data_IF_958490075422
#
_entry.id   IF_958490075422
#
_cell.length_a   1.000
_cell.length_b   1.000
_cell.length_c   1.000
_cell.angle_alpha   90.00
_cell.angle_beta   90.00
_cell.angle_gamma   90.00
#
_symmetry.space_group_name_H-M   'P 1'
#
loop_
_entity.id
_entity.type
_entity.pdbx_description
1 polymer ?
#
# COMPACT_ATOMS: atom_id res chain seq x y z
N UNK A 1 -20.12 -39.24 -10.53
CA UNK A 1 -18.98 -39.19 -10.71
C UNK A 1 -18.42 -37.34 -10.64
N UNK A 2 -19.15 -36.68 -9.89
CA UNK A 2 -18.73 -35.13 -10.20
C UNK A 2 -17.95 -34.71 -9.00
N UNK A 3 -18.09 -35.68 -7.62
CA UNK A 3 -17.14 -35.44 -6.55
C UNK A 3 -15.91 -36.20 -6.33
N UNK A 4 -15.31 -36.55 -7.02
CA UNK A 4 -14.05 -37.36 -6.77
C UNK A 4 -12.78 -36.67 -7.09
N UNK A 5 -12.70 -35.37 -8.22
CA UNK A 5 -11.97 -34.67 -8.38
C UNK A 5 -11.47 -33.41 -7.35
N UNK A 6 -12.36 -32.53 -6.48
CA UNK A 6 -11.59 -31.72 -5.82
C UNK A 6 -10.97 -32.94 -4.28
N UNK A 7 -11.49 -33.77 -4.02
CA UNK A 7 -10.52 -34.92 -2.91
C UNK A 7 -9.10 -35.20 -3.12
N UNK A 8 -9.51 -34.94 -4.29
CA UNK A 8 -7.83 -36.19 -4.67
C UNK A 8 -6.88 -34.97 -4.84
N UNK A 9 -7.23 -33.75 -5.15
CA UNK A 9 -6.64 -32.40 -5.59
C UNK A 9 -5.92 -31.89 -4.19
N UNK A 10 -6.84 -31.87 -2.97
CA UNK A 10 -6.78 -31.19 -1.45
C UNK A 10 -5.58 -32.55 -1.03
N UNK A 11 -5.84 -33.71 -1.04
CA UNK A 11 -4.99 -34.77 -0.38
C UNK A 11 -3.87 -34.68 -0.84
N UNK A 12 -3.28 -34.15 -2.46
CA UNK A 12 -2.08 -34.01 -3.08
C UNK A 12 -1.17 -32.86 -2.44
N UNK A 13 -2.21 -31.76 -2.14
CA UNK A 13 -1.85 -30.47 -1.18
C UNK A 13 -1.41 -30.06 0.14
N UNK A 14 -2.33 -31.35 0.94
CA UNK A 14 -2.08 -31.14 2.21
C UNK A 14 -1.12 -32.49 3.03
N UNK A 15 -1.15 -32.95 2.09
CA UNK A 15 -0.30 -34.42 1.96
C UNK A 15 -0.81 -35.20 3.32
N UNK A 16 -1.62 -34.86 3.52
CA UNK A 16 -3.00 -35.92 4.34
C UNK A 16 -4.01 -36.96 3.94
N UNK A 17 -3.70 -38.28 4.34
CA UNK A 17 -4.98 -39.29 3.61
C UNK A 17 -6.56 -38.84 4.23
N UNK A 18 -6.43 -38.29 5.16
CA UNK A 18 -7.62 -37.83 5.55
C UNK A 18 -8.24 -36.13 5.73
N UNK A 19 -8.82 -35.66 5.03
CA UNK A 19 -8.81 -34.57 4.59
C UNK A 19 -10.43 -34.11 4.77
N UNK A 20 -11.40 -34.69 5.39
CA UNK A 20 -12.96 -35.13 4.82
C UNK A 20 -13.15 -33.97 5.91
N UNK A 21 -12.89 -34.03 6.88
CA UNK A 21 -13.14 -32.68 7.85
C UNK A 21 -12.66 -31.10 7.34
N UNK A 22 -11.52 -30.88 6.45
CA UNK A 22 -11.39 -30.05 6.10
C UNK A 22 -12.75 -29.68 4.50
N UNK A 23 -12.72 -30.83 4.07
CA UNK A 23 -13.84 -30.82 2.93
C UNK A 23 -15.02 -30.32 3.34
N UNK A 24 -15.17 -30.97 4.83
CA UNK A 24 -16.86 -30.28 5.03
C UNK A 24 -16.95 -29.30 5.28
N UNK A 25 -16.42 -28.87 6.16
CA UNK A 25 -16.06 -27.21 6.04
C UNK A 25 -16.11 -26.24 4.88
N UNK A 26 -15.02 -26.73 3.95
CA UNK A 26 -15.49 -25.61 2.38
C UNK A 26 -16.51 -26.40 1.74
N UNK A 27 -17.20 -27.11 1.99
CA UNK A 27 -18.60 -27.63 1.30
C UNK A 27 -19.34 -26.81 2.45
N UNK A 28 -19.52 -27.05 3.98
CA UNK A 28 -20.46 -25.58 4.46
C UNK A 28 -20.12 -24.42 4.42
N UNK A 29 -19.08 -23.70 4.12
CA UNK A 29 -18.93 -22.21 3.75
C UNK A 29 -19.40 -22.10 2.14
N UNK A 30 -18.85 -23.34 1.21
CA UNK A 30 -19.78 -22.93 -0.08
C UNK A 30 -21.05 -23.40 -0.24
N UNK A 31 -22.06 -23.46 0.80
CA UNK A 31 -23.69 -23.58 0.76
C UNK A 31 -23.97 -22.42 1.62
N UNK A 32 -23.11 -21.87 2.60
CA UNK A 32 -23.66 -20.62 3.25
C UNK A 32 -22.94 -19.69 1.78
N UNK A 33 -22.03 -19.35 1.51
CA UNK A 33 -21.83 -18.55 0.16
C UNK A 33 -22.96 -18.70 -0.47
N UNK A 34 -23.26 -19.66 -1.49
CA UNK A 34 -24.85 -20.14 -2.01
C UNK A 34 -26.08 -19.27 -1.56
N UNK A 35 -26.26 -19.34 -0.43
CA UNK A 35 -26.82 -18.11 0.02
C UNK A 35 -26.75 -16.33 0.21
N UNK A 36 -25.23 -16.36 0.16
CA UNK A 36 -25.09 -14.54 0.25
C UNK A 36 -25.13 -14.11 -1.26
N UNK A 37 -26.18 -13.18 -1.45
CA UNK A 37 -26.47 -12.53 -1.74
C UNK A 37 -25.12 -11.47 -2.31
N UNK A 38 -24.37 -11.18 -2.92
CA UNK A 38 -23.34 -10.00 -3.08
C UNK A 38 -24.32 -8.83 -3.48
N UNK A 39 -23.73 -7.83 -2.67
CA UNK A 39 -24.28 -6.55 -2.57
C UNK A 39 -23.81 -6.03 -4.17
N UNK A 40 -24.55 -4.80 -4.35
CA UNK A 40 -24.15 -4.16 -5.28
C UNK A 40 -23.07 -2.90 -5.12
N UNK A 41 -22.23 -2.35 -5.95
CA UNK A 41 -21.51 -1.39 -5.24
C UNK A 41 -22.40 -0.44 -5.28
N UNK A 42 -23.34 0.20 -6.35
CA UNK A 42 -24.59 1.10 -6.04
C UNK A 42 -25.76 1.18 -4.23
N UNK A 43 -25.59 -0.36 -4.41
CA UNK A 43 -26.28 -0.76 -3.04
C UNK A 43 -25.30 -0.79 -1.85
N UNK A 44 -24.24 -0.91 -1.83
CA UNK A 44 -23.54 -0.48 -0.33
C UNK A 44 -23.26 1.24 -0.67
N UNK A 45 -23.03 1.72 -1.24
CA UNK A 45 -23.29 3.18 -1.47
C UNK A 45 -24.22 3.65 -0.67
N UNK A 46 -25.03 3.43 -0.81
CA UNK A 46 -26.51 3.46 -0.26
C UNK A 46 -26.87 3.35 0.62
N UNK A 47 -26.03 2.19 1.46
CA UNK A 47 -26.48 1.69 2.85
C UNK A 47 -26.35 2.67 3.79
N UNK A 48 -26.69 3.31 4.45
CA UNK A 48 -26.74 4.14 5.62
C UNK A 48 -25.74 3.87 6.80
N UNK A 49 -25.95 2.35 7.32
CA UNK A 49 -24.97 1.39 7.81
C UNK A 49 -23.16 1.57 7.90
N UNK A 50 -23.32 1.40 6.45
CA UNK A 50 -21.65 1.11 5.45
C UNK A 50 -21.06 2.51 5.08
N UNK A 51 -21.50 3.59 5.26
CA UNK A 51 -21.45 4.77 5.00
C UNK A 51 -20.21 5.33 5.38
N UNK A 52 -19.63 5.39 7.04
CA UNK A 52 -18.65 5.62 7.83
C UNK A 52 -17.70 4.76 7.04
N UNK A 53 -17.89 3.17 6.74
CA UNK A 53 -16.71 2.47 6.38
C UNK A 53 -16.46 2.57 4.97
N UNK A 54 -17.25 3.03 4.04
CA UNK A 54 -16.75 3.28 2.91
C UNK A 54 -15.81 4.75 2.78
N UNK A 55 -16.57 5.46 3.58
CA UNK A 55 -16.05 6.48 3.68
C UNK A 55 -14.23 6.36 3.77
N UNK A 56 -14.07 5.42 5.23
CA UNK A 56 -12.62 5.41 5.39
C UNK A 56 -12.02 4.63 4.59
N UNK A 57 -12.66 3.77 3.75
CA UNK A 57 -11.74 3.05 2.59
C UNK A 57 -11.45 3.83 1.55
N UNK A 58 -12.22 4.94 1.08
CA UNK A 58 -12.24 5.75 -0.24
C UNK A 58 -10.91 7.62 0.68
N UNK A 59 -11.32 7.71 1.82
CA UNK A 59 -9.94 8.23 2.71
C UNK A 59 -8.59 7.84 2.39
N UNK A 60 -8.85 6.30 2.80
CA UNK A 60 -6.99 5.53 3.13
C UNK A 60 -6.55 4.80 2.23
N UNK A 61 -7.32 4.66 0.75
CA UNK A 61 -6.65 4.17 -0.32
C UNK A 61 -6.14 5.76 -1.13
N UNK A 62 -7.34 6.81 -1.39
CA UNK A 62 -6.83 8.42 -1.41
C UNK A 62 -5.12 8.31 -0.88
N UNK A 63 -5.15 8.13 0.53
CA UNK A 63 -4.37 8.94 1.40
C UNK A 63 -3.08 7.70 0.51
N UNK A 64 -3.12 6.71 0.59
CA UNK A 64 -2.16 5.97 0.20
C UNK A 64 -1.57 6.48 -1.27
N UNK A 65 -2.42 6.74 -2.44
CA UNK A 65 -1.72 7.11 -3.68
C UNK A 65 -1.15 8.53 -3.23
N UNK A 66 -1.70 9.24 -2.76
CA UNK A 66 -1.44 10.66 -2.51
C UNK A 66 -0.56 10.98 -1.29
N UNK A 67 -0.08 10.02 -1.02
CA UNK A 67 1.39 9.82 -0.08
C UNK A 67 3.06 10.25 -0.85
N UNK A 68 2.51 10.40 -2.13
CA UNK A 68 3.48 10.34 -2.73
C UNK A 68 4.98 9.29 -2.76
N UNK A 69 4.49 8.42 -2.90
CA UNK A 69 5.68 7.36 -2.81
C UNK A 69 5.73 6.97 -4.27
N UNK A 70 4.73 7.04 -4.85
CA UNK A 70 4.94 7.24 -6.49
C UNK A 70 6.46 7.98 -7.43
N UNK A 71 5.99 9.19 -6.82
CA UNK A 71 6.89 10.09 -7.28
C UNK A 71 8.15 10.17 -6.78
N UNK A 72 8.48 9.29 -5.41
CA UNK A 72 9.72 8.98 -5.14
C UNK A 72 10.29 7.75 -5.78
N UNK A 73 9.55 6.67 -6.79
CA UNK A 73 9.79 5.87 -7.23
C UNK A 73 10.21 6.21 -8.47
N UNK A 74 9.56 7.11 -9.09
CA UNK A 74 10.26 7.83 -10.36
C UNK A 74 11.48 9.00 -10.23
N UNK A 75 11.42 9.67 -9.55
CA UNK A 75 12.44 10.59 -9.17
C UNK A 75 13.63 10.49 -8.63
N UNK A 76 13.82 9.52 -7.58
CA UNK A 76 14.39 8.90 -6.86
C UNK A 76 15.42 8.78 -7.73
N UNK A 77 15.87 8.56 -8.64
CA UNK A 77 17.38 8.68 -9.44
C UNK A 77 17.71 10.04 -9.38
N UNK A 78 16.68 10.81 -10.16
CA UNK A 78 16.87 12.33 -10.63
C UNK A 78 17.45 13.01 -9.36
N UNK A 79 16.54 12.57 -8.14
CA UNK A 79 17.03 13.10 -6.89
C UNK A 79 18.75 12.91 -6.24
N UNK A 80 18.92 11.92 -6.33
CA UNK A 80 20.04 11.24 -6.08
C UNK A 80 21.24 11.77 -7.14
N UNK A 81 21.17 11.94 -8.73
CA UNK A 81 21.95 12.65 -9.56
C UNK A 81 22.16 13.87 -9.15
N UNK A 82 20.91 15.09 -8.96
CA UNK A 82 21.03 16.09 -8.67
C UNK A 82 21.25 16.50 -7.12
N UNK A 83 21.33 15.71 -6.06
CA UNK A 83 22.53 15.24 -4.57
C UNK A 83 23.63 15.24 -4.55
N UNK A 84 24.15 15.42 -6.42
CA UNK A 84 25.67 14.66 -6.86
C UNK A 84 26.02 13.41 -6.02
N UNK A 85 25.04 12.67 -5.73
CA UNK A 85 25.62 10.95 -5.74
C UNK A 85 26.19 10.71 -7.24
N UNK A 86 27.32 9.92 -6.87
CA UNK A 86 27.88 9.47 -8.58
C UNK A 86 26.69 8.40 -8.48
N UNK A 87 26.76 8.15 -10.09
CA UNK A 87 25.48 7.14 -10.57
C UNK A 87 25.96 6.03 -10.88
N UNK A 88 27.45 5.67 -10.14
CA UNK A 88 27.67 4.13 -10.33
C UNK A 88 27.14 3.67 -8.57
N UNK A 89 27.05 4.59 -7.50
CA UNK A 89 26.29 4.34 -6.36
C UNK A 89 24.49 3.90 -6.78
N UNK A 90 24.26 4.32 -7.69
CA UNK A 90 23.14 4.51 -7.54
C UNK A 90 22.36 2.71 -7.32
N UNK A 91 22.94 2.52 -8.26
CA UNK A 91 22.43 0.46 -8.39
C UNK A 91 22.46 0.12 -6.41
N UNK A 92 23.60 0.51 -5.49
CA UNK A 92 23.54 -0.07 -4.72
C UNK A 92 22.62 0.58 -3.26
N UNK A 93 22.23 1.83 -3.54
CA UNK A 93 20.76 2.49 -3.19
C UNK A 93 20.02 1.50 -3.10
N UNK A 94 19.35 1.53 -4.59
CA UNK A 94 18.14 0.78 -5.38
C UNK A 94 18.57 -0.94 -4.54
N UNK A 95 19.39 -1.06 -4.08
CA UNK A 95 19.34 -2.81 -3.68
C UNK A 95 19.53 -2.67 -1.79
N UNK A 96 19.77 -1.21 -1.77
CA UNK A 96 19.65 -0.97 -0.22
C UNK A 96 17.86 -0.38 0.14
N UNK A 97 17.18 0.06 -1.08
CA UNK A 97 15.70 0.32 -0.74
C UNK A 97 15.18 -1.13 -0.55
N UNK A 98 15.37 -1.90 -1.45
CA UNK A 98 15.03 -3.53 -1.45
C UNK A 98 14.73 -3.80 -0.45
N UNK A 99 16.45 -4.04 0.46
CA UNK A 99 16.41 -4.55 1.45
C UNK A 99 15.55 -3.94 2.69
N UNK A 100 15.63 -2.32 2.35
CA UNK A 100 14.79 -1.74 3.64
C UNK A 100 13.23 -2.05 3.44
N UNK A 101 12.75 -2.41 2.20
CA UNK A 101 11.34 -2.89 1.93
C UNK A 101 11.19 -4.49 2.76
N UNK A 102 11.66 -5.17 2.09
CA UNK A 102 11.70 -6.73 3.38
C UNK A 102 11.91 -6.59 4.81
N UNK A 103 13.11 -5.79 5.27
CA UNK A 103 12.88 -5.77 6.39
C UNK A 103 11.86 -4.53 7.07
N UNK A 104 11.13 -3.99 6.69
CA UNK A 104 9.89 -2.83 6.84
C UNK A 104 9.00 -4.23 6.87
N UNK A 105 8.65 -4.52 5.74
CA UNK A 105 7.52 -5.37 5.75
C UNK A 105 7.55 -6.61 6.16
N UNK A 106 8.93 -7.43 6.95
CA UNK A 106 8.71 -8.24 8.36
C UNK A 106 8.79 -7.64 9.90
N UNK A 107 8.85 -6.74 9.92
CA UNK A 107 8.69 -5.62 11.12
C UNK A 107 7.01 -5.20 11.11
N UNK A 108 6.67 -5.10 9.40
CA UNK A 108 5.05 -4.74 9.81
C UNK A 108 4.46 -6.32 10.57
N UNK A 109 4.28 -7.13 9.62
CA UNK A 109 4.46 -8.29 9.86
C UNK A 109 4.12 -8.73 11.03
N UNK A 110 5.16 -8.58 12.20
CA UNK A 110 5.64 -9.05 13.48
C UNK A 110 4.53 -7.97 14.45
N UNK A 111 4.31 -6.74 14.13
CA UNK A 111 4.22 -5.34 14.37
C UNK A 111 2.41 -5.45 14.51
N UNK A 112 2.15 -6.06 13.78
CA UNK A 112 0.44 -5.89 13.30
C UNK A 112 -0.15 -6.30 14.34
N UNK A 113 -0.13 -7.27 14.84
CA UNK A 113 -1.02 -8.18 15.65
C UNK A 113 -0.77 -7.39 17.24
N UNK A 114 0.35 -6.89 17.39
CA UNK A 114 0.73 -6.00 18.73
C UNK A 114 0.23 -4.66 18.77
N UNK A 115 0.73 -3.98 18.12
CA UNK A 115 0.15 -2.11 18.24
C UNK A 115 -1.21 -1.85 17.96
N UNK A 116 -1.97 -3.28 16.57
CA UNK A 116 -3.04 -2.36 16.56
C UNK A 116 -2.91 -2.09 14.66
N UNK A 117 -3.82 -2.13 13.90
CA UNK A 117 -3.85 -1.94 12.79
C UNK A 117 -3.84 0.22 12.69
N UNK A 118 -4.92 0.54 13.30
CA UNK A 118 -4.90 1.91 13.35
C UNK A 118 -3.91 2.41 14.03
N UNK A 119 -3.10 2.07 14.77
CA UNK A 119 -1.86 2.61 15.37
C UNK A 119 -1.05 2.94 14.06
N UNK A 120 -0.86 1.55 13.32
CA UNK A 120 0.10 1.57 12.47
C UNK A 120 0.23 1.94 11.42
N UNK A 121 -1.30 2.47 10.98
CA UNK A 121 -1.45 3.59 9.95
C UNK A 121 -1.24 4.88 9.91
N UNK A 122 -1.49 5.23 11.53
CA UNK A 122 -1.18 6.67 12.05
C UNK A 122 0.26 7.12 12.51
N UNK A 123 0.96 5.92 12.69
CA UNK A 123 2.28 6.32 12.86
C UNK A 123 3.15 6.26 11.92
N UNK A 124 2.63 5.32 10.57
CA UNK A 124 3.20 4.59 9.33
C UNK A 124 3.07 6.44 8.21
N UNK A 125 2.10 7.14 8.69
CA UNK A 125 2.07 8.23 7.85
C UNK A 125 2.62 9.18 8.42
N UNK A 126 2.92 9.27 10.01
CA UNK A 126 3.39 10.32 10.56
C UNK A 126 4.88 10.40 10.76
N UNK A 127 5.46 8.94 10.47
CA UNK A 127 6.65 8.88 9.98
C UNK A 127 7.51 9.45 9.36
N UNK A 128 5.96 8.79 7.88
CA UNK A 128 6.50 9.86 6.50
C UNK A 128 6.65 10.96 6.53
N UNK A 129 5.63 11.93 7.40
CA UNK A 129 5.57 13.13 6.98
C UNK A 129 7.32 13.76 7.57
N UNK A 130 7.44 13.34 8.58
CA UNK A 130 9.01 13.38 9.19
C UNK A 130 10.27 13.47 8.33
N UNK A 131 10.08 12.26 7.56
CA UNK A 131 11.02 11.84 6.88
C UNK A 131 10.70 12.79 5.61
N UNK A 132 9.69 13.02 5.25
CA UNK A 132 9.61 14.07 3.59
C UNK A 132 9.54 15.43 3.88
N UNK A 133 9.42 15.81 5.79
CA UNK A 133 10.16 17.08 5.92
C UNK A 133 11.76 17.22 6.29
N UNK A 134 12.56 16.12 6.50
CA UNK A 134 13.87 15.89 6.78
C UNK A 134 14.15 16.05 5.20
N UNK A 135 13.43 15.09 3.87
CA UNK A 135 13.87 15.27 3.00
C UNK A 135 14.19 17.04 2.09
N UNK A 136 12.89 17.66 2.73
CA UNK A 136 12.99 18.88 2.28
C UNK A 136 13.80 19.69 2.50
N UNK A 137 14.61 19.80 3.90
CA UNK A 137 15.21 20.40 4.51
C UNK A 137 16.95 20.13 4.13
N UNK A 138 16.87 18.84 4.15
CA UNK A 138 18.50 18.20 3.35
C UNK A 138 18.24 18.53 1.91
N UNK A 139 17.48 18.63 0.75
CA UNK A 139 17.30 19.34 -0.45
C UNK A 139 18.06 20.98 -0.49
N UNK A 140 17.47 21.47 0.56
CA UNK A 140 17.38 23.06 0.33
C UNK A 140 18.57 23.60 1.01
N UNK A 141 19.11 22.54 1.88
CA UNK A 141 20.64 22.85 2.39
C UNK A 141 21.95 21.87 1.85
N UNK A 142 21.32 21.51 0.62
CA UNK A 142 22.86 21.00 -0.37
C UNK A 142 23.81 21.52 -0.53
N UNK A 143 23.34 22.86 -1.10
CA UNK A 143 24.76 23.62 -1.44
C UNK A 143 25.38 24.37 -0.02
N UNK A 144 25.02 24.13 0.82
CA UNK A 144 26.02 24.56 2.15
C UNK A 144 26.53 23.73 2.81
N UNK A 145 26.30 22.37 2.64
CA UNK A 145 27.04 21.24 3.11
C UNK A 145 27.43 19.75 2.43
N UNK A 146 28.18 19.26 2.54
CA UNK A 146 28.68 18.37 1.93
C UNK A 146 28.47 16.88 2.26
N UNK A 147 27.35 16.88 3.30
CA UNK A 147 26.99 15.59 3.63
C UNK A 147 25.45 15.06 4.04
N UNK A 148 25.40 16.90 3.24
CA UNK A 148 23.41 16.73 3.11
C UNK A 148 23.30 15.51 1.93
N UNK A 149 23.94 14.95 1.04
CA UNK A 149 23.20 13.88 -0.34
C UNK A 149 22.81 12.61 0.63
N UNK A 150 23.78 12.16 1.72
CA UNK A 150 23.42 11.05 2.01
C UNK A 150 22.12 11.27 3.26
N UNK A 151 21.89 11.96 3.82
CA UNK A 151 20.70 12.67 4.70
C UNK A 151 19.69 12.40 3.96
N UNK A 152 19.54 12.85 2.77
CA UNK A 152 18.52 12.52 1.65
C UNK A 152 18.23 11.32 1.18
N UNK A 153 19.52 10.31 0.94
CA UNK A 153 19.36 8.78 0.94
C UNK A 153 18.42 8.40 1.85
N UNK A 154 18.87 8.64 3.32
CA UNK A 154 18.31 7.89 4.42
C UNK A 154 16.93 8.71 4.88
N UNK A 155 16.30 9.82 4.38
CA UNK A 155 15.52 10.25 4.66
C UNK A 155 14.37 9.43 3.37
N UNK A 156 14.80 9.29 2.50
CA UNK A 156 14.35 8.49 1.21
C UNK A 156 14.22 7.07 1.53
N UNK A 157 14.85 6.28 2.32
CA UNK A 157 14.84 5.14 2.71
C UNK A 157 14.04 4.61 3.53
N UNK A 158 14.04 6.05 4.81
CA UNK A 158 12.90 5.75 5.92
C UNK A 158 11.72 6.48 5.34
N UNK A 159 11.09 6.93 4.23
CA UNK A 159 9.69 7.26 4.03
C UNK A 159 9.19 5.96 3.38
N UNK A 160 10.15 5.33 2.42
CA UNK A 160 9.79 3.79 2.26
C UNK A 160 9.58 2.63 3.31
N UNK A 161 10.58 2.79 4.25
CA UNK A 161 10.83 1.64 5.21
C UNK A 161 9.64 2.29 6.26
N UNK A 162 8.72 3.37 6.39
CA UNK A 162 7.70 4.08 6.98
C UNK A 162 6.49 3.68 6.34
N UNK A 163 6.53 3.99 4.77
CA UNK A 163 5.43 3.25 3.70
C UNK A 163 5.23 1.60 4.13
N UNK A 164 6.10 1.17 3.92
CA UNK A 164 5.97 -0.52 4.15
C UNK A 164 5.63 -0.99 5.63
N UNK A 165 5.62 -0.11 6.82
CA UNK A 165 5.43 -0.42 7.76
C UNK A 165 3.81 -0.43 8.17
N UNK A 166 3.34 0.85 7.73
CA UNK A 166 2.12 1.34 7.93
C UNK A 166 1.19 1.23 6.19
N UNK A 167 1.33 2.35 5.87
CA UNK A 167 0.06 2.36 4.58
C UNK A 167 0.03 1.13 3.66
N UNK A 168 1.66 0.46 3.32
CA UNK A 168 1.93 -0.14 2.04
C UNK A 168 1.17 -1.53 2.20
N UNK A 169 0.41 -2.34 3.42
CA UNK A 169 -0.29 -3.55 3.57
C UNK A 169 -1.85 -3.38 4.26
N UNK A 170 -1.54 -2.02 4.75
CA UNK A 170 -3.40 -1.75 6.05
C UNK A 170 -4.33 -1.54 5.55
N UNK A 171 -4.18 -0.91 4.50
CA UNK A 171 -5.45 -0.18 3.61
C UNK A 171 -6.34 -1.28 2.94
N UNK A 172 -5.75 -2.17 2.46
CA UNK A 172 -6.29 -3.36 2.07
C UNK A 172 -6.45 -4.45 2.91
N UNK A 173 -6.05 -4.68 3.64
CA UNK A 173 -6.37 -5.35 4.98
C UNK A 173 -7.43 -5.33 5.66
N UNK A 174 -7.10 -3.76 6.09
CA UNK A 174 -8.50 -2.77 6.58
C UNK A 174 -10.19 -2.89 6.13
N UNK A 175 -9.64 -2.82 4.23
CA UNK A 175 -10.90 -3.03 3.66
C UNK A 175 -11.44 -4.62 3.31
N UNK A 176 -10.81 -5.57 4.00
CA UNK A 176 -11.47 -6.87 4.33
C UNK A 176 -11.98 -7.21 5.31
N UNK A 177 -11.48 -6.47 6.40
CA UNK A 177 -11.57 -6.75 7.74
C UNK A 177 -13.23 -6.13 7.94
N UNK A 178 -13.71 -4.91 7.24
CA UNK A 178 -14.29 -3.64 7.68
C UNK A 178 -15.66 -4.30 7.08
N UNK A 179 -15.71 -5.28 5.99
CA UNK A 179 -16.90 -5.41 5.44
C UNK A 179 -16.88 -6.95 5.15
N UNK A 180 -18.15 -7.10 5.67
CA UNK A 180 -18.98 -8.92 5.81
C UNK A 180 -18.36 -9.27 4.01
N UNK A 181 -18.65 -10.61 4.09
CA UNK A 181 -18.15 -11.53 3.00
C UNK A 181 -18.86 -10.72 1.76
N UNK A 182 -20.12 -10.92 1.75
CA UNK A 182 -20.79 -10.13 0.82
C UNK A 182 -20.76 -9.04 0.05
N UNK A 183 -20.12 -8.02 1.29
CA UNK A 183 -20.18 -6.60 0.32
C UNK A 183 -18.70 -6.52 -0.01
N UNK A 184 -17.35 -6.98 0.96
CA UNK A 184 -16.42 -6.83 0.63
C UNK A 184 -15.59 -6.98 -0.85
N UNK A 185 -16.59 -7.79 -2.15
CA UNK A 185 -16.08 -7.34 -3.78
C UNK A 185 -16.22 -5.86 -3.77
N UNK A 186 -17.43 -5.84 -3.64
CA UNK A 186 -17.75 -4.27 -3.90
C UNK A 186 -17.00 -3.20 -3.21
N UNK A 187 -16.46 -3.16 -2.07
CA UNK A 187 -15.73 -2.25 -0.89
C UNK A 187 -14.38 -2.67 -1.77
N UNK A 188 -13.93 -3.70 -2.02
CA UNK A 188 -12.64 -3.61 -2.81
C UNK A 188 -12.46 -2.91 -4.54
N UNK A 189 -14.03 -2.65 -4.76
CA UNK A 189 -14.06 -2.64 -6.11
C UNK A 189 -13.82 -0.70 -6.29
N UNK A 190 -14.72 -0.40 -5.17
CA UNK A 190 -14.47 1.28 -4.73
C UNK A 190 -13.23 1.42 -4.52
N UNK A 191 -12.34 1.02 -3.66
CA UNK A 191 -10.90 1.56 -2.90
C UNK A 191 -10.03 1.50 -4.38
N UNK A 192 -10.06 0.32 -5.19
CA UNK A 192 -9.51 0.02 -6.41
C UNK A 192 -9.37 1.11 -7.33
N UNK A 193 -10.58 1.36 -7.67
CA UNK A 193 -11.27 2.72 -8.45
C UNK A 193 -10.67 3.76 -7.80
N UNK A 194 -11.08 4.38 -6.45
CA UNK A 194 -10.29 5.29 -5.90
C UNK A 194 -8.59 5.51 -6.32
N UNK A 195 -8.23 4.63 -5.75
CA UNK A 195 -6.40 4.55 -6.15
C UNK A 195 -6.23 4.58 -7.35
N UNK A 196 -7.05 3.79 -8.15
CA UNK A 196 -6.48 4.15 -9.61
C UNK A 196 -6.75 5.40 -10.58
N UNK A 197 -7.93 6.14 -10.00
CA UNK A 197 -8.11 7.47 -10.13
C UNK A 197 -7.50 8.83 -9.88
N UNK A 198 -7.14 8.43 -8.54
CA UNK A 198 -5.76 9.01 -8.05
C UNK A 198 -4.51 8.84 -8.73
N UNK A 199 -4.24 7.47 -9.09
CA UNK A 199 -3.13 7.30 -9.56
C UNK A 199 -2.86 8.25 -10.55
N UNK A 200 -4.23 7.77 -11.87
CA UNK A 200 -4.53 8.45 -13.49
C UNK A 200 -3.95 10.05 -12.91
N UNK A 201 -5.26 10.23 -11.72
CA UNK A 201 -4.68 11.99 -11.11
C UNK A 201 -2.94 12.70 -11.31
N UNK A 202 -2.88 12.15 -10.39
CA UNK A 202 -1.24 12.35 -9.90
C UNK A 202 -0.38 12.45 -11.30
N UNK A 203 -0.69 11.38 -12.24
CA UNK A 203 -0.08 10.87 -13.53
C UNK A 203 -0.31 12.17 -14.52
N UNK A 204 -1.38 12.50 -14.10
CA UNK A 204 -2.02 13.79 -15.27
C UNK A 204 -1.41 15.28 -14.83
N UNK A 205 -1.80 15.38 -13.49
CA UNK A 205 -1.68 16.56 -13.10
C UNK A 205 -0.15 16.92 -12.63
N UNK A 206 1.18 16.01 -12.64
CA UNK A 206 2.89 16.05 -12.30
C UNK A 206 3.18 17.06 -13.56
N UNK A 207 2.74 16.98 -14.82
CA UNK A 207 3.40 17.29 -15.78
C UNK A 207 2.73 19.17 -15.91
N UNK A 208 1.81 19.28 -15.69
CA UNK A 208 1.07 20.43 -15.83
C UNK A 208 1.81 21.50 -14.72
N UNK A 209 2.10 20.67 -13.28
CA UNK A 209 2.92 21.60 -12.05
C UNK A 209 4.30 21.75 -12.41
N UNK A 210 5.07 20.76 -13.21
CA UNK A 210 6.22 21.02 -13.30
C UNK A 210 6.30 22.01 -14.34
N UNK A 211 5.51 21.76 -15.50
CA UNK A 211 5.57 23.42 -16.92
C UNK A 211 5.09 24.85 -15.98
N UNK A 212 4.44 24.45 -15.10
CA UNK A 212 4.10 25.51 -14.64
C UNK A 212 4.67 26.17 -13.18
N UNK A 213 5.67 25.39 -12.41
CA UNK A 213 7.08 25.64 -11.85
C UNK A 213 7.96 25.98 -12.66
N UNK A 214 8.43 25.55 -13.41
CA UNK A 214 8.95 26.64 -14.90
C UNK A 214 9.02 27.65 -15.38
N UNK A 215 7.69 28.11 -15.63
CA UNK A 215 7.28 29.28 -15.93
C UNK A 215 6.97 30.21 -14.88
N UNK A 216 7.60 30.31 -13.97
CA UNK A 216 7.15 30.89 -12.83
C UNK A 216 8.61 30.75 -11.92
N UNK A 217 9.54 30.78 -12.89
CA UNK A 217 11.22 30.73 -12.57
C UNK A 217 11.89 31.12 -13.80
N UNK A 218 11.14 31.34 -15.00
CA UNK A 218 11.87 32.58 -16.22
C UNK A 218 10.76 33.94 -16.00
#
# INVERSE_FOLDING_TARGET
MLGMRPLAAFQVFHGKEDVTKELEEVQAEMKTRKHIRLVSVLELLRRRSARWQVITVIVTMGCYQLCGLNAIWFYTNSIFTEAGINKDHIPYITLSTGATEIIAAIISCLTIDRLGRRSLLISGFGFMALFFGLLTISLHLQSKVFWMPYVSVVSILGVIASFCIGPGGIPFVLTGEMFDQSCRPSAYMIGGTVLWLSNFAVGLLFPFIQVWFKCKHL
#
